data_IF_708500624220
#
_entry.id   IF_708500624220
#
_cell.length_a   1.000
_cell.length_b   1.000
_cell.length_c   1.000
_cell.angle_alpha   90.00
_cell.angle_beta   90.00
_cell.angle_gamma   90.00
#
_symmetry.space_group_name_H-M   'P 1'
#
loop_
_entity.id
_entity.type
_entity.pdbx_description
1 polymer ?
#
# COMPACT_ATOMS: atom_id res chain seq x y z
N UNK A 1 35.59 31.88 -85.61
CA UNK A 1 35.24 33.51 -85.32
C UNK A 1 34.28 33.75 -84.80
N UNK A 2 34.00 34.46 -83.40
CA UNK A 2 34.14 35.33 -82.69
C UNK A 2 33.61 36.46 -82.78
N UNK A 3 32.84 37.02 -81.53
CA UNK A 3 32.43 38.30 -81.29
C UNK A 3 31.09 38.57 -82.04
N UNK A 4 30.36 39.25 -80.94
CA UNK A 4 29.60 39.84 -79.96
C UNK A 4 28.73 40.95 -80.50
N UNK A 5 27.77 41.22 -79.40
CA UNK A 5 26.85 42.16 -78.91
C UNK A 5 25.83 42.17 -78.05
N UNK A 6 25.32 42.85 -77.20
CA UNK A 6 25.07 42.76 -75.97
C UNK A 6 23.45 43.14 -75.08
N UNK A 7 22.44 42.63 -74.67
CA UNK A 7 22.03 43.03 -73.12
C UNK A 7 21.42 44.09 -73.34
N UNK A 8 20.29 43.68 -72.53
CA UNK A 8 19.68 43.87 -71.02
C UNK A 8 18.28 43.24 -70.92
N UNK A 9 17.59 43.22 -69.80
CA UNK A 9 17.28 42.25 -68.85
C UNK A 9 16.16 41.61 -68.45
N UNK A 10 16.29 40.66 -67.88
CA UNK A 10 15.35 39.83 -66.93
C UNK A 10 13.92 39.56 -67.29
N UNK A 11 13.00 38.59 -67.34
CA UNK A 11 11.77 38.68 -66.80
C UNK A 11 11.89 37.16 -65.71
N UNK A 12 10.19 37.18 -64.95
CA UNK A 12 9.65 36.72 -64.17
C UNK A 12 9.72 35.05 -65.04
N UNK A 13 9.36 34.40 -64.44
CA UNK A 13 7.79 33.02 -64.78
C UNK A 13 8.69 32.15 -64.67
N UNK A 14 8.27 30.91 -64.09
CA UNK A 14 7.65 29.91 -63.75
C UNK A 14 8.85 28.14 -64.23
N UNK A 15 8.60 27.21 -63.65
CA UNK A 15 8.73 26.01 -63.93
C UNK A 15 9.32 25.03 -62.99
N UNK A 16 8.58 24.64 -61.91
CA UNK A 16 9.02 22.87 -61.66
C UNK A 16 10.54 22.20 -61.02
N UNK A 17 10.10 21.85 -59.83
CA UNK A 17 10.40 20.74 -59.49
C UNK A 17 10.57 20.12 -58.28
N UNK A 18 10.23 18.98 -57.81
CA UNK A 18 10.48 17.98 -56.83
C UNK A 18 10.03 18.35 -54.93
N UNK A 19 8.41 17.75 -54.46
CA UNK A 19 8.18 17.51 -53.68
C UNK A 19 8.96 17.00 -52.91
N UNK A 20 10.17 16.63 -51.74
CA UNK A 20 10.21 16.01 -50.84
C UNK A 20 9.62 15.47 -50.27
N UNK A 21 9.21 14.23 -50.25
CA UNK A 21 8.44 13.67 -49.37
C UNK A 21 8.72 13.70 -48.07
N UNK A 22 8.10 14.07 -46.97
CA UNK A 22 8.23 14.10 -45.69
C UNK A 22 8.53 12.97 -45.32
N UNK A 23 9.30 11.65 -44.76
CA UNK A 23 9.27 10.51 -43.99
C UNK A 23 8.98 10.98 -42.48
N UNK A 24 7.48 10.56 -42.56
CA UNK A 24 6.88 10.44 -40.96
C UNK A 24 6.99 9.65 -40.49
N UNK A 25 8.69 9.20 -39.83
CA UNK A 25 8.13 8.15 -39.00
C UNK A 25 6.78 8.48 -37.54
N UNK A 26 6.24 7.16 -37.81
CA UNK A 26 4.70 7.31 -36.86
C UNK A 26 5.72 7.00 -35.20
N UNK A 27 5.36 8.01 -34.41
CA UNK A 27 6.24 8.08 -33.14
C UNK A 27 5.61 6.99 -32.10
N UNK A 28 6.34 6.12 -32.07
CA UNK A 28 5.90 4.37 -31.47
C UNK A 28 5.60 4.89 -30.03
N UNK A 29 5.45 5.61 -29.54
CA UNK A 29 5.35 6.07 -28.16
C UNK A 29 3.51 7.04 -28.47
N UNK A 30 3.52 7.69 -29.84
CA UNK A 30 2.15 8.18 -29.86
C UNK A 30 0.72 7.29 -29.17
N UNK A 31 0.92 5.83 -29.18
CA UNK A 31 0.09 4.82 -28.81
C UNK A 31 0.30 4.76 -27.28
N UNK A 32 1.78 5.08 -27.05
CA UNK A 32 1.70 4.78 -25.30
C UNK A 32 1.36 5.87 -24.98
N UNK A 33 -0.19 5.81 -24.47
CA UNK A 33 -0.51 6.46 -23.48
C UNK A 33 -0.76 6.60 -22.44
N UNK A 34 -0.32 8.17 -21.39
CA UNK A 34 0.15 7.36 -20.06
C UNK A 34 -0.64 6.64 -19.12
N UNK A 35 0.66 6.13 -18.74
CA UNK A 35 0.09 4.42 -18.16
C UNK A 35 -0.38 5.38 -16.81
N UNK A 36 -1.81 5.32 -17.13
CA UNK A 36 -2.31 5.76 -15.55
C UNK A 36 -1.93 4.95 -14.31
N UNK A 37 -1.64 5.48 -13.48
CA UNK A 37 -1.09 5.12 -12.57
C UNK A 37 -2.81 4.69 -11.55
N UNK A 38 -3.40 3.82 -11.68
CA UNK A 38 -4.69 3.64 -11.18
C UNK A 38 -5.22 4.93 -9.76
N UNK A 39 -5.38 5.78 -10.10
CA UNK A 39 -5.39 6.86 -9.07
C UNK A 39 -6.51 6.19 -8.15
N UNK A 40 -5.81 5.86 -7.10
CA UNK A 40 -6.58 4.86 -5.87
C UNK A 40 -7.31 6.20 -5.27
N UNK A 41 -8.72 5.83 -6.08
CA UNK A 41 -10.11 6.60 -5.24
C UNK A 41 -10.04 6.63 -3.65
N UNK A 42 -9.29 7.91 -3.34
CA UNK A 42 -9.37 8.04 -1.52
C UNK A 42 -10.37 8.75 -0.95
N UNK A 43 -11.15 8.80 -0.25
CA UNK A 43 -11.93 9.26 0.38
C UNK A 43 -11.41 10.89 1.57
N UNK A 44 -11.59 12.05 1.61
CA UNK A 44 -11.43 13.14 2.13
C UNK A 44 -12.02 13.13 3.27
N UNK A 45 -11.65 12.19 4.51
CA UNK A 45 -12.21 12.87 5.71
C UNK A 45 -12.40 13.99 6.42
N UNK A 46 -13.37 14.54 6.85
CA UNK A 46 -13.39 15.88 7.30
C UNK A 46 -14.50 15.92 8.36
N UNK A 47 -14.09 16.71 9.35
CA UNK A 47 -14.70 17.14 11.10
C UNK A 47 -14.14 15.95 11.48
N UNK A 48 -15.37 15.38 12.64
CA UNK A 48 -14.82 14.24 13.46
C UNK A 48 -13.94 13.38 13.50
N UNK A 49 -14.23 12.41 11.83
CA UNK A 49 -13.57 11.58 11.70
C UNK A 49 -12.05 11.71 10.94
N UNK A 50 -11.65 12.74 10.52
CA UNK A 50 -10.28 13.44 10.51
C UNK A 50 -9.73 13.19 11.70
N UNK A 51 -10.04 14.31 13.00
CA UNK A 51 -9.79 13.96 14.37
C UNK A 51 -9.43 12.82 14.85
N UNK A 52 -10.15 12.06 14.55
CA UNK A 52 -10.20 10.54 15.11
C UNK A 52 -9.42 9.58 14.25
N UNK A 53 -8.71 9.44 12.88
CA UNK A 53 -7.60 9.24 12.19
C UNK A 53 -6.30 10.40 12.98
N UNK A 54 -6.57 11.07 13.11
CA UNK A 54 -5.35 11.81 13.80
C UNK A 54 -4.55 11.51 15.00
N UNK A 55 -5.81 11.38 15.52
CA UNK A 55 -5.09 10.76 17.08
C UNK A 55 -5.11 9.21 17.41
N UNK A 56 -5.83 8.20 16.39
CA UNK A 56 -5.59 6.78 16.08
C UNK A 56 -4.02 6.92 15.32
N UNK A 57 -3.61 7.81 14.84
CA UNK A 57 -2.49 7.83 13.74
C UNK A 57 -1.33 8.02 14.76
N UNK A 58 -1.27 9.25 15.80
CA UNK A 58 -0.88 9.80 17.19
C UNK A 58 -0.25 8.20 18.19
N UNK A 59 -1.63 7.72 18.04
CA UNK A 59 -1.84 6.29 18.98
C UNK A 59 -0.87 5.44 18.22
N UNK A 60 -1.03 4.86 16.54
CA UNK A 60 -0.09 4.43 16.54
C UNK A 60 1.61 4.21 16.34
N UNK A 61 1.77 5.37 16.48
CA UNK A 61 3.12 6.02 17.08
C UNK A 61 3.80 6.08 17.97
N UNK A 62 3.09 6.50 18.88
CA UNK A 62 3.36 6.10 20.43
C UNK A 62 3.33 4.99 20.46
N UNK A 63 2.45 3.91 20.09
CA UNK A 63 2.57 2.60 20.35
C UNK A 63 3.84 2.23 19.85
N UNK A 64 3.92 2.90 18.81
CA UNK A 64 5.80 1.74 17.55
C UNK A 64 6.82 2.83 18.87
N UNK A 65 6.89 3.78 19.46
CA UNK A 65 7.94 4.15 19.85
C UNK A 65 7.93 3.62 21.30
N UNK A 66 6.69 3.11 22.00
CA UNK A 66 6.79 2.56 23.33
C UNK A 66 7.43 0.96 23.01
N UNK A 67 7.28 0.14 21.92
CA UNK A 67 7.67 -0.85 21.55
C UNK A 67 8.80 -1.19 21.42
N UNK A 68 9.90 0.11 20.28
CA UNK A 68 10.85 -0.14 19.82
C UNK A 68 11.97 0.22 20.59
N UNK A 69 11.64 1.18 21.49
CA UNK A 69 12.64 1.79 22.35
C UNK A 69 12.36 1.27 24.22
N UNK A 70 11.13 0.11 24.16
CA UNK A 70 11.04 -0.87 25.43
C UNK A 70 10.88 -0.22 26.43
N UNK A 71 10.13 1.17 26.50
CA UNK A 71 9.92 2.17 27.50
C UNK A 71 9.06 1.75 28.49
N UNK A 72 8.36 0.76 28.36
CA UNK A 72 7.62 -0.05 29.23
C UNK A 72 6.44 0.87 29.68
N UNK A 73 6.17 2.06 29.21
CA UNK A 73 5.48 2.60 29.68
C UNK A 73 4.09 2.11 30.55
N UNK A 74 3.71 1.37 30.73
CA UNK A 74 2.74 0.68 31.25
C UNK A 74 3.67 -0.29 32.25
N UNK A 75 4.15 -0.09 33.54
CA UNK A 75 4.85 -0.23 34.92
C UNK A 75 4.26 -1.62 35.15
N UNK A 76 4.86 -2.50 35.21
CA UNK A 76 4.03 -3.93 35.63
C UNK A 76 3.81 -4.85 34.47
N UNK A 77 3.54 -4.70 33.52
CA UNK A 77 2.46 -4.93 31.89
C UNK A 77 3.68 -5.59 30.80
N UNK A 78 3.56 -6.31 31.21
CA UNK A 78 4.91 -7.46 29.58
C UNK A 78 3.79 -7.76 28.50
N UNK A 79 3.70 -6.55 27.53
CA UNK A 79 3.20 -6.68 26.18
C UNK A 79 3.91 -7.57 25.36
N UNK A 80 3.21 -8.51 24.66
CA UNK A 80 3.15 -9.29 24.29
C UNK A 80 3.00 -9.35 22.49
N UNK A 81 4.20 -9.40 22.18
CA UNK A 81 4.38 -8.71 20.18
C UNK A 81 2.94 -9.24 19.29
N UNK A 82 2.16 -10.03 19.93
CA UNK A 82 1.11 -10.37 19.19
C UNK A 82 -0.62 -9.52 19.63
N UNK A 83 -0.16 -9.14 21.42
CA UNK A 83 -1.17 -7.69 21.14
C UNK A 83 -0.54 -6.31 20.80
N UNK A 84 0.81 -6.61 20.60
CA UNK A 84 0.76 -4.86 19.88
C UNK A 84 0.52 -5.15 18.40
N UNK A 85 0.57 -6.33 17.76
CA UNK A 85 0.24 -6.04 16.36
C UNK A 85 -1.54 -6.34 15.97
N UNK A 86 -2.05 -6.22 16.96
CA UNK A 86 -3.26 -6.45 17.14
C UNK A 86 -4.13 -5.07 17.17
N UNK A 87 -3.16 -4.47 18.24
CA UNK A 87 -3.19 -2.82 18.77
C UNK A 87 -3.11 -2.20 17.34
N UNK A 88 -2.16 -2.13 16.68
CA UNK A 88 -2.10 -1.69 15.49
C UNK A 88 -3.21 -2.23 14.34
N UNK A 89 -3.36 -3.33 14.39
CA UNK A 89 -4.47 -3.70 13.64
C UNK A 89 -6.54 -2.63 14.46
N UNK A 90 -6.01 -2.87 15.14
CA UNK A 90 -7.10 -1.81 15.73
C UNK A 90 -7.00 -0.41 15.23
N UNK A 91 -5.88 0.59 15.61
CA UNK A 91 -5.79 1.65 15.13
C UNK A 91 -5.56 1.83 13.82
N UNK A 92 -5.31 0.56 12.46
CA UNK A 92 -4.85 1.12 11.21
C UNK A 92 -6.35 0.81 10.49
N UNK A 93 -6.54 -0.57 10.38
CA UNK A 93 -6.72 -1.76 9.59
C UNK A 93 -8.71 -1.10 9.58
N UNK A 94 -9.16 -0.76 10.87
CA UNK A 94 -10.59 0.37 10.37
C UNK A 94 -10.58 1.28 9.16
N UNK A 95 -9.54 1.90 9.84
CA UNK A 95 -9.45 3.43 8.70
C UNK A 95 -9.59 2.73 7.35
N UNK A 96 -9.55 1.72 6.70
CA UNK A 96 -9.11 1.82 5.22
C UNK A 96 -10.57 1.41 4.95
N UNK A 97 -12.09 1.26 6.11
CA UNK A 97 -13.22 1.01 5.03
C UNK A 97 -13.75 2.81 4.86
N UNK A 98 -13.39 3.60 6.04
CA UNK A 98 -13.16 5.17 5.46
C UNK A 98 -12.94 5.76 4.70
N UNK A 99 -11.31 5.52 4.19
CA UNK A 99 -10.61 6.18 3.61
C UNK A 99 -10.33 5.20 1.63
N UNK A 100 -11.04 4.06 1.85
CA UNK A 100 -11.21 3.47 0.78
C UNK A 100 -12.80 3.47 0.12
N UNK A 101 -13.13 3.54 -1.34
CA UNK A 101 -14.63 3.46 -1.54
C UNK A 101 -14.47 2.12 -1.61
N UNK A 102 -15.85 1.36 -0.88
CA UNK A 102 -15.76 -0.20 -1.08
C UNK A 102 -16.53 -0.20 -2.88
N UNK A 103 -17.01 0.79 -3.75
CA UNK A 103 -17.06 0.45 -5.39
C UNK A 103 -16.61 1.36 -6.53
N UNK A 104 -16.58 0.94 -7.28
CA UNK A 104 -16.22 2.18 -8.12
C UNK A 104 -17.84 3.39 -8.36
N UNK A 105 -18.88 2.91 -7.88
CA UNK A 105 -19.87 3.94 -7.60
C UNK A 105 -20.40 4.66 -6.54
N UNK A 106 -19.52 4.04 -5.58
CA UNK A 106 -19.62 4.42 -3.58
C UNK A 106 -19.47 6.24 -4.06
N UNK A 107 -20.10 6.84 -3.12
CA UNK A 107 -19.68 8.61 -2.42
C UNK A 107 -18.42 8.36 -2.55
N UNK A 108 -18.12 9.56 -2.37
CA UNK A 108 -16.58 10.33 -1.94
C UNK A 108 -17.11 11.35 -0.99
N UNK A 109 -17.76 12.09 -1.19
CA UNK A 109 -18.46 13.07 -0.09
C UNK A 109 -18.96 12.95 0.75
N UNK A 110 -19.47 11.36 1.00
CA UNK A 110 -19.98 10.84 2.27
C UNK A 110 -19.72 9.69 2.59
N UNK A 111 -19.47 8.97 3.97
CA UNK A 111 -19.44 7.81 4.37
C UNK A 111 -20.58 6.82 4.54
N UNK A 112 -20.81 5.60 3.87
CA UNK A 112 -21.81 5.15 3.51
C UNK A 112 -22.17 4.34 5.14
N UNK A 113 -23.26 4.13 5.27
CA UNK A 113 -23.55 3.52 6.58
C UNK A 113 -23.22 1.95 6.50
N UNK A 114 -22.84 1.03 5.12
CA UNK A 114 -21.78 -0.20 5.64
C UNK A 114 -20.52 -0.37 5.98
N UNK A 115 -19.70 1.23 5.67
CA UNK A 115 -18.64 1.51 5.81
C UNK A 115 -17.84 1.82 7.27
N UNK A 116 -19.34 2.55 7.43
CA UNK A 116 -19.00 2.56 9.07
C UNK A 116 -19.58 1.11 9.87
N UNK A 117 -20.26 0.44 9.33
CA UNK A 117 -20.82 -1.32 10.31
C UNK A 117 -19.50 -1.76 9.91
N UNK A 118 -18.27 -1.85 8.86
CA UNK A 118 -17.26 -2.41 8.50
C UNK A 118 -16.44 -1.84 9.65
N UNK A 119 -15.98 -0.75 9.81
CA UNK A 119 -15.35 0.27 10.88
C UNK A 119 -15.47 -0.42 12.41
N UNK A 120 -16.46 -0.62 12.46
CA UNK A 120 -17.18 -1.15 13.86
C UNK A 120 -16.83 -2.36 13.82
N UNK A 121 -17.10 -3.46 13.17
CA UNK A 121 -16.89 -4.55 13.04
C UNK A 121 -15.63 -5.24 13.04
N UNK A 122 -14.78 -4.54 12.60
CA UNK A 122 -13.05 -4.62 12.51
C UNK A 122 -13.20 -4.33 14.06
N UNK A 123 -13.15 -3.21 14.65
CA UNK A 123 -13.14 -2.01 16.22
C UNK A 123 -12.73 -3.65 17.22
N UNK A 124 -14.49 -4.17 16.74
CA UNK A 124 -14.89 -5.28 17.51
C UNK A 124 -14.09 -6.58 18.05
N UNK A 125 -14.03 -6.76 16.52
CA UNK A 125 -13.35 -8.32 16.09
C UNK A 125 -11.67 -8.18 16.76
N UNK A 126 -10.90 -7.12 16.65
CA UNK A 126 -9.84 -7.12 16.98
C UNK A 126 -9.29 -6.79 18.42
N UNK A 127 -10.41 -5.80 19.25
CA UNK A 127 -10.38 -5.60 20.39
C UNK A 127 -10.88 -6.69 21.51
N UNK A 128 -11.77 -7.69 20.54
CA UNK A 128 -12.08 -9.04 21.28
C UNK A 128 -11.06 -9.95 21.41
N UNK A 129 -10.11 -10.15 19.79
CA UNK A 129 -9.20 -10.99 19.75
C UNK A 129 -8.43 -10.67 20.68
N UNK A 130 -7.73 -9.56 21.16
CA UNK A 130 -6.91 -8.79 21.34
C UNK A 130 -6.59 -9.36 23.05
N UNK A 131 -8.18 -8.88 23.40
CA UNK A 131 -8.53 -9.55 24.91
C UNK A 131 -8.29 -10.31 25.70
N UNK A 132 -8.28 -11.37 24.33
CA UNK A 132 -8.04 -13.46 24.74
C UNK A 132 -6.85 -14.06 24.07
N UNK A 133 -5.65 -12.94 23.24
CA UNK A 133 -4.13 -13.43 22.71
C UNK A 133 -3.91 -13.93 23.56
N UNK A 134 -3.68 -13.53 25.36
CA UNK A 134 -3.12 -13.88 26.61
C UNK A 134 -3.60 -15.53 26.27
N UNK A 135 -4.53 -15.84 26.89
CA UNK A 135 -5.62 -17.27 27.06
C UNK A 135 -5.12 -18.19 25.75
N UNK A 136 -5.44 -17.31 24.47
CA UNK A 136 -5.29 -18.43 23.26
C UNK A 136 -3.86 -18.75 23.16
N UNK A 137 -2.68 -18.00 23.17
CA UNK A 137 -1.29 -18.59 23.80
C UNK A 137 -0.99 -19.54 25.26
N UNK A 138 -1.76 -19.62 26.18
CA UNK A 138 -1.55 -20.37 26.68
C UNK A 138 -1.92 -22.03 26.43
N UNK A 139 -3.27 -22.10 26.19
CA UNK A 139 -4.18 -22.50 25.60
C UNK A 139 -3.57 -23.65 24.38
N UNK A 140 -3.07 -23.14 23.55
CA UNK A 140 -2.69 -23.46 22.19
C UNK A 140 -3.78 -23.48 20.98
N UNK A 141 -4.65 -22.54 21.14
CA UNK A 141 -5.78 -22.54 20.55
C UNK A 141 -5.54 -22.51 19.13
N UNK A 142 -5.04 -22.06 18.48
CA UNK A 142 -4.06 -21.84 17.11
C UNK A 142 -4.51 -23.36 16.96
N UNK A 143 -4.34 -24.32 17.60
CA UNK A 143 -4.21 -26.14 16.74
C UNK A 143 -5.43 -26.71 17.52
N UNK A 144 -5.96 -26.71 19.14
CA UNK A 144 -6.56 -27.13 19.78
C UNK A 144 -8.15 -26.72 19.09
N UNK A 145 -8.43 -25.57 18.44
CA UNK A 145 -9.45 -24.84 18.07
C UNK A 145 -9.96 -23.81 19.53
N UNK A 146 -10.31 -22.55 19.49
CA UNK A 146 -11.10 -21.65 19.80
C UNK A 146 -12.39 -21.46 20.54
N UNK A 147 -13.19 -21.06 21.64
CA UNK A 147 -13.80 -20.97 22.12
C UNK A 147 -14.39 -20.03 21.16
N UNK A 148 -16.10 -20.78 21.03
CA UNK A 148 -17.33 -20.21 19.87
C UNK A 148 -17.10 -19.17 20.05
N UNK A 149 -16.80 -17.95 20.84
CA UNK A 149 -16.65 -16.19 20.55
C UNK A 149 -15.60 -15.95 19.92
N UNK A 150 -14.28 -16.72 20.39
CA UNK A 150 -12.70 -16.05 19.72
C UNK A 150 -12.84 -16.31 18.07
N UNK A 151 -13.69 -17.89 17.56
CA UNK A 151 -14.02 -18.33 16.42
C UNK A 151 -14.71 -17.30 15.45
N UNK A 152 -15.99 -16.86 16.23
CA UNK A 152 -17.08 -15.35 15.56
C UNK A 152 -15.82 -14.41 15.06
N UNK A 153 -15.19 -14.08 16.58
CA UNK A 153 -14.44 -12.94 16.01
C UNK A 153 -13.64 -12.92 14.89
N UNK A 154 -13.25 -13.81 14.61
CA UNK A 154 -12.23 -14.65 14.14
C UNK A 154 -12.53 -14.32 12.48
N UNK A 155 -13.89 -15.02 13.01
CA UNK A 155 -14.68 -15.08 10.87
C UNK A 155 -14.45 -13.54 10.72
N UNK A 156 -15.17 -12.59 11.52
CA UNK A 156 -15.66 -11.70 11.29
C UNK A 156 -14.18 -10.96 11.02
N UNK A 157 -13.27 -10.90 11.66
CA UNK A 157 -11.88 -10.67 11.29
C UNK A 157 -11.11 -10.80 9.85
N UNK A 158 -11.53 -12.47 9.54
CA UNK A 158 -10.99 -12.78 8.02
C UNK A 158 -11.81 -12.48 7.04
N UNK A 159 -13.34 -12.05 7.05
CA UNK A 159 -14.11 -11.40 6.21
C UNK A 159 -13.86 -9.91 6.08
N UNK A 160 -13.55 -9.36 6.97
CA UNK A 160 -13.00 -7.86 6.88
C UNK A 160 -11.88 -7.92 6.38
N UNK A 161 -11.28 -8.51 6.75
CA UNK A 161 -9.76 -8.67 6.11
C UNK A 161 -9.62 -8.57 4.70
N UNK A 162 -10.37 -9.87 4.51
CA UNK A 162 -10.50 -10.18 2.98
C UNK A 162 -11.67 -8.68 1.94
N UNK A 163 -12.08 -8.33 2.71
CA UNK A 163 -12.79 -7.20 1.84
C UNK A 163 -11.81 -5.74 2.10
N UNK A 164 -10.77 -6.04 3.05
CA UNK A 164 -9.99 -4.25 3.00
C UNK A 164 -8.91 -5.41 1.98
N UNK A 165 -8.09 -5.79 1.91
CA UNK A 165 -7.47 -6.40 0.40
C UNK A 165 -7.78 -6.27 -0.74
N UNK A 166 -9.22 -6.10 -0.61
CA UNK A 166 -10.28 -6.09 -1.94
C UNK A 166 -10.09 -4.55 -2.46
N UNK A 167 -10.33 -4.23 -1.25
CA UNK A 167 -10.66 -2.12 -1.28
C UNK A 167 -8.68 -1.53 -1.83
N UNK A 168 -7.84 -2.57 -1.12
CA UNK A 168 -6.46 -1.79 -1.03
C UNK A 168 -5.87 -2.06 -2.00
N UNK A 169 -5.72 -3.67 -2.71
CA UNK A 169 -4.71 -4.34 -3.69
C UNK A 169 -5.90 -4.79 -4.66
N UNK A 170 -7.49 -4.45 -3.98
CA UNK A 170 -8.11 -4.75 -5.88
C UNK A 170 -8.43 -6.46 -5.72
N UNK A 171 -8.86 -6.66 -7.18
CA UNK A 171 -9.33 -7.93 -7.09
C UNK A 171 -7.94 -9.09 -7.66
N UNK A 172 -7.30 -7.95 -8.11
CA UNK A 172 -6.42 -9.33 -8.79
C UNK A 172 -5.39 -10.05 -6.64
N UNK A 173 -5.38 -9.55 -6.09
CA UNK A 173 -4.41 -9.81 -4.79
C UNK A 173 -5.36 -10.97 -4.01
N UNK A 174 -7.23 -10.03 -4.04
CA UNK A 174 -8.34 -11.06 -3.53
C UNK A 174 -7.81 -12.44 -4.01
N UNK A 175 -8.14 -12.48 -5.65
CA UNK A 175 -8.21 -13.56 -5.97
C UNK A 175 -6.99 -14.68 -6.04
N UNK A 176 -5.76 -13.89 -5.81
CA UNK A 176 -4.26 -14.61 -5.42
C UNK A 176 -4.34 -15.34 -4.16
N UNK A 177 -4.67 -14.51 -2.99
CA UNK A 177 -4.70 -14.55 -1.59
C UNK A 177 -6.05 -15.67 -0.96
N UNK A 178 -6.95 -15.09 -1.28
CA UNK A 178 -7.96 -15.95 -1.26
C UNK A 178 -8.73 -17.89 -1.35
N UNK A 179 -7.67 -18.49 -2.15
CA UNK A 179 -7.70 -20.12 -2.50
C UNK A 179 -6.76 -20.61 -1.45
N UNK A 180 -5.57 -19.76 -1.01
CA UNK A 180 -4.57 -20.61 0.05
C UNK A 180 -5.28 -20.17 1.08
N UNK A 181 -6.16 -19.31 1.43
CA UNK A 181 -6.72 -19.17 2.92
C UNK A 181 -7.63 -20.10 3.07
N UNK A 182 -8.51 -20.57 2.01
CA UNK A 182 -9.79 -21.59 2.02
C UNK A 182 -9.04 -22.90 2.22
N UNK A 183 -7.70 -23.08 1.45
CA UNK A 183 -7.21 -24.29 1.29
C UNK A 183 -7.17 -25.36 2.08
N UNK A 184 -6.80 -24.91 3.78
CA UNK A 184 -6.87 -26.02 4.68
C UNK A 184 -8.11 -26.68 4.92
N UNK A 185 -9.82 -26.08 4.12
CA UNK A 185 -10.97 -26.25 4.68
C UNK A 185 -11.04 -27.78 3.50
N UNK A 186 -10.74 -28.37 2.57
CA UNK A 186 -10.68 -28.91 1.65
C UNK A 186 -9.11 -29.82 1.35
N UNK A 187 -7.99 -29.72 2.16
CA UNK A 187 -7.02 -30.03 1.66
C UNK A 187 -7.08 -31.74 1.71
N UNK A 188 -7.13 -32.50 2.35
CA UNK A 188 -7.78 -33.49 2.43
C UNK A 188 -8.84 -34.45 0.95
N UNK A 189 -8.99 -33.30 0.34
CA UNK A 189 -9.76 -34.11 -0.72
C UNK A 189 -9.07 -34.63 -2.24
N UNK A 190 -9.73 -35.99 -2.74
CA UNK A 190 -8.66 -36.49 -3.15
C UNK A 190 -8.75 -36.54 -4.89
N UNK A 191 -9.13 -35.33 -4.49
CA UNK A 191 -9.00 -34.69 -6.45
C UNK A 191 -7.61 -33.78 -6.54
N UNK A 192 -7.00 -33.24 -5.15
CA UNK A 192 -5.89 -32.85 -5.07
C UNK A 192 -5.07 -32.89 -5.55
N UNK A 193 -4.95 -34.74 -5.63
CA UNK A 193 -3.98 -35.14 -6.27
C UNK A 193 -2.62 -35.19 -5.28
N UNK A 194 -0.74 -34.66 -5.75
CA UNK A 194 -0.13 -34.44 -4.82
C UNK A 194 -0.46 -32.96 -4.04
N UNK A 195 -1.30 -31.73 -3.79
CA UNK A 195 -1.35 -30.56 -3.16
C UNK A 195 -2.34 -31.41 -1.73
N UNK A 196 -2.20 -32.41 -1.60
CA UNK A 196 -3.23 -33.31 -0.83
C UNK A 196 -2.39 -32.72 0.61
N UNK A 197 -2.90 -32.54 1.84
CA UNK A 197 -2.55 -32.06 3.00
C UNK A 197 -3.89 -32.17 4.07
N UNK A 198 -3.26 -32.14 5.04
CA UNK A 198 -4.08 -32.06 6.36
C UNK A 198 -5.35 -31.19 7.02
N UNK A 199 -6.60 -31.28 6.26
CA UNK A 199 -7.54 -31.06 6.32
C UNK A 199 -7.69 -30.40 7.97
N UNK A 200 -8.39 -28.84 7.82
CA UNK A 200 -8.77 -28.38 9.27
C UNK A 200 -10.17 -28.23 9.23
N UNK A 201 -10.77 -28.30 10.22
CA UNK A 201 -12.15 -28.06 10.41
C UNK A 201 -12.33 -26.54 10.50
N UNK A 202 -13.15 -25.74 10.03
CA UNK A 202 -13.80 -24.54 10.12
C UNK A 202 -13.21 -24.10 10.88
N UNK A 203 -13.49 -23.75 12.51
CA UNK A 203 -12.78 -23.45 13.76
C UNK A 203 -11.50 -22.70 14.17
N UNK A 204 -10.72 -24.68 13.51
CA UNK A 204 -9.28 -24.50 13.55
C UNK A 204 -8.66 -23.38 12.75
N UNK A 205 -8.93 -23.72 10.87
CA UNK A 205 -8.94 -22.80 10.08
C UNK A 205 -8.71 -21.17 10.49
N UNK A 206 -9.74 -21.03 11.05
CA UNK A 206 -9.97 -19.70 11.62
C UNK A 206 -9.31 -18.99 12.69
N UNK A 207 -9.15 -19.94 13.91
CA UNK A 207 -8.03 -20.13 14.65
C UNK A 207 -6.34 -19.75 14.60
N UNK A 208 -6.01 -20.32 13.66
CA UNK A 208 -5.04 -20.73 12.76
C UNK A 208 -4.96 -19.28 12.18
N UNK A 209 -5.53 -19.02 11.53
CA UNK A 209 -5.70 -17.48 10.82
C UNK A 209 -5.23 -16.44 11.57
N UNK A 210 -6.17 -16.27 12.87
CA UNK A 210 -6.18 -15.42 13.52
C UNK A 210 -5.92 -14.79 14.81
N UNK A 211 -5.53 -16.44 15.92
CA UNK A 211 -4.71 -16.14 16.96
C UNK A 211 -2.98 -16.50 16.75
N UNK A 212 -3.05 -17.34 15.44
CA UNK A 212 -1.86 -18.34 15.28
C UNK A 212 -1.03 -16.56 14.61
N UNK A 213 0.44 -16.32 15.48
CA UNK A 213 1.24 -16.17 14.68
C UNK A 213 1.86 -15.79 13.01
N UNK A 214 1.45 -16.94 12.63
CA UNK A 214 1.99 -17.30 11.17
C UNK A 214 0.97 -16.56 9.99
N UNK A 215 0.05 -16.80 10.18
CA UNK A 215 -1.18 -16.14 9.29
C UNK A 215 -1.02 -14.32 9.34
N UNK A 216 -2.55 -13.95 10.08
CA UNK A 216 -2.81 -12.52 9.69
C UNK A 216 -1.29 -11.93 10.66
N UNK A 217 -1.39 -12.21 11.41
CA UNK A 217 -0.24 -11.96 12.30
C UNK A 217 1.72 -12.31 11.66
N UNK A 218 1.43 -12.67 10.67
CA UNK A 218 2.91 -13.06 10.15
C UNK A 218 3.75 -12.28 9.26
N UNK A 219 4.65 -12.77 9.00
CA UNK A 219 6.55 -11.53 8.61
C UNK A 219 5.69 -10.18 8.02
N UNK A 220 4.78 -9.96 7.14
CA UNK A 220 4.56 -9.19 6.46
C UNK A 220 3.69 -7.94 7.44
N UNK A 221 3.04 -8.21 8.28
CA UNK A 221 2.61 -7.59 9.75
C UNK A 221 3.60 -7.02 10.72
N UNK A 222 4.60 -7.88 10.48
CA UNK A 222 5.90 -7.73 11.64
C UNK A 222 6.95 -6.76 10.80
N UNK A 223 6.81 -7.09 10.08
CA UNK A 223 8.11 -6.17 8.95
C UNK A 223 7.30 -5.01 8.86
N UNK A 224 6.16 -4.76 9.08
CA UNK A 224 5.70 -3.48 8.44
C UNK A 224 5.48 -2.60 9.95
N UNK A 225 5.17 -3.53 11.46
CA UNK A 225 5.12 -3.22 12.64
C UNK A 225 6.38 -2.61 13.34
N UNK A 226 7.29 -3.15 12.63
CA UNK A 226 8.93 -3.14 13.34
C UNK A 226 9.65 -2.51 12.35
N UNK A 227 9.62 -2.25 11.15
CA UNK A 227 10.35 -1.71 10.10
C UNK A 227 9.54 -0.16 9.58
N UNK A 228 8.70 -0.71 8.75
CA UNK A 228 8.08 0.50 8.05
C UNK A 228 7.40 1.80 8.80
N UNK A 229 7.08 1.71 10.04
CA UNK A 229 6.47 2.53 10.49
C UNK A 229 7.89 3.45 10.93
N UNK A 230 8.65 2.93 11.76
CA UNK A 230 9.59 3.77 12.43
C UNK A 230 10.28 4.62 11.14
N UNK A 231 10.81 4.22 9.93
CA UNK A 231 11.26 4.39 8.27
C UNK A 231 10.15 5.69 8.11
N UNK A 232 8.84 5.29 8.02
CA UNK A 232 7.94 6.55 7.37
C UNK A 232 7.60 7.91 8.80
N UNK A 233 8.18 7.32 10.03
CA UNK A 233 8.35 8.55 10.92
C UNK A 233 8.97 8.96 10.71
N UNK A 234 10.55 8.49 10.84
CA UNK A 234 11.80 9.36 10.95
C UNK A 234 11.91 10.12 9.24
N UNK A 235 11.58 9.60 7.96
CA UNK A 235 11.24 9.97 6.68
C UNK A 235 10.26 11.41 6.82
N UNK A 236 9.16 11.36 7.19
CA UNK A 236 8.55 12.69 7.73
C UNK A 236 9.13 13.55 8.40
N UNK A 237 9.81 13.14 9.41
CA UNK A 237 10.15 14.48 10.60
C UNK A 237 11.61 15.10 9.46
N UNK A 238 12.49 14.33 8.85
CA UNK A 238 13.43 14.62 8.20
C UNK A 238 13.02 15.36 7.07
N UNK A 239 11.89 15.40 6.29
CA UNK A 239 11.43 16.19 5.11
C UNK A 239 10.96 17.22 5.75
N UNK A 240 10.30 17.29 7.08
CA UNK A 240 9.87 18.82 7.87
C UNK A 240 10.94 19.71 8.29
N UNK A 241 12.08 19.09 8.41
CA UNK A 241 13.19 19.71 9.37
C UNK A 241 13.89 20.43 7.71
N UNK A 242 13.49 20.06 6.63
CA UNK A 242 14.07 20.32 5.37
C UNK A 242 15.39 19.89 4.87
N UNK A 243 15.50 18.48 5.12
CA UNK A 243 16.30 17.88 4.35
C UNK A 243 16.01 17.40 2.73
N UNK A 244 14.77 17.70 2.66
CA UNK A 244 14.14 17.72 0.33
C UNK A 244 14.66 18.64 0.14
N UNK A 245 14.43 19.91 0.45
CA UNK A 245 15.61 20.76 -0.24
C UNK A 245 17.48 20.80 -0.29
N UNK A 246 17.53 20.04 0.91
CA UNK A 246 19.19 20.17 1.25
C UNK A 246 19.71 19.14 0.02
N UNK A 247 19.29 17.63 -0.02
CA UNK A 247 19.06 16.98 -1.12
C UNK A 247 18.94 17.11 -2.72
N UNK A 248 17.84 18.07 -2.95
CA UNK A 248 17.60 18.59 -4.21
C UNK A 248 18.78 19.64 -4.35
N UNK A 249 19.34 20.61 -3.50
CA UNK A 249 20.64 21.39 -3.53
C UNK A 249 21.61 20.83 -3.78
N UNK A 250 21.90 19.51 -3.37
CA UNK A 250 23.13 18.83 -3.49
C UNK A 250 23.07 17.83 -4.84
N UNK A 251 21.92 17.70 -5.19
CA UNK A 251 22.04 17.15 -6.27
C UNK A 251 22.20 18.52 -7.53
N UNK A 252 21.84 19.00 -7.54
CA UNK A 252 22.13 20.43 -7.99
C UNK A 252 23.64 20.89 -8.12
N UNK A 253 24.21 21.14 -6.70
CA UNK A 253 25.68 21.19 -6.94
C UNK A 253 26.78 19.83 -7.44
N UNK A 254 25.84 18.34 -7.40
CA UNK A 254 26.84 17.62 -8.08
C UNK A 254 27.11 17.46 -9.39
N UNK A 255 25.05 17.45 -10.03
CA UNK A 255 24.92 17.61 -11.61
C UNK A 255 24.51 18.59 -12.12
N UNK A 256 24.58 19.64 -11.97
CA UNK A 256 23.51 21.05 -12.37
C UNK A 256 24.47 21.78 -13.24
N UNK A 257 25.81 21.49 -13.72
CA UNK A 257 26.32 22.05 -14.16
C UNK A 257 27.03 21.43 -15.38
N UNK A 258 26.67 19.50 -15.32
CA UNK A 258 26.72 18.99 -16.54
C UNK A 258 25.93 19.22 -17.46
N UNK A 259 26.39 18.59 -19.00
CA UNK A 259 25.53 18.44 -20.34
C UNK A 259 24.30 17.51 -19.91
N UNK A 260 23.04 18.16 -20.17
CA UNK A 260 21.86 18.01 -19.69
C UNK A 260 21.83 17.35 -17.62
N UNK A 261 22.34 18.77 -17.52
CA UNK A 261 22.04 18.93 -15.88
C UNK A 261 20.54 18.23 -15.25
N UNK A 262 19.88 19.56 -15.90
CA UNK A 262 18.15 18.91 -15.37
C UNK A 262 18.23 17.39 -15.46
N UNK A 263 17.97 16.63 -16.07
CA UNK A 263 17.65 15.24 -16.07
C UNK A 263 18.40 14.75 -14.85
N UNK A 264 19.37 14.44 -15.13
CA UNK A 264 20.85 14.22 -14.03
C UNK A 264 20.62 14.45 -12.58
N UNK A 265 19.68 15.84 -12.62
CA UNK A 265 19.72 16.16 -11.28
C UNK A 265 18.58 15.70 -10.49
N UNK A 266 17.58 15.37 -11.59
CA UNK A 266 16.20 15.05 -11.21
C UNK A 266 16.38 13.47 -11.05
N UNK A 267 17.16 12.66 -11.14
CA UNK A 267 17.63 11.09 -11.48
C UNK A 267 18.63 11.28 -9.49
N UNK A 268 19.24 11.66 -9.68
CA UNK A 268 20.16 11.64 -8.38
C UNK A 268 18.93 12.36 -7.19
N UNK A 269 18.28 13.19 -7.45
CA UNK A 269 17.34 13.73 -5.87
C UNK A 269 15.99 13.18 -6.13
N UNK A 270 15.68 12.27 -6.85
CA UNK A 270 15.00 10.96 -6.74
C UNK A 270 15.69 9.91 -6.08
N UNK A 271 16.63 9.45 -6.77
CA UNK A 271 17.53 8.85 -5.37
C UNK A 271 17.57 8.39 -4.04
N UNK A 272 18.07 10.36 -4.18
CA UNK A 272 18.26 10.52 -2.50
C UNK A 272 17.27 10.61 -1.91
N UNK A 273 15.87 10.98 -2.10
CA UNK A 273 15.29 11.23 -1.65
C UNK A 273 14.62 10.26 -1.63
N UNK A 274 14.38 9.15 -2.81
CA UNK A 274 13.73 8.09 -2.03
C UNK A 274 14.20 6.73 -1.25
N UNK A 275 15.57 6.82 -1.09
CA UNK A 275 16.52 6.27 0.13
C UNK A 275 15.96 6.36 1.20
N UNK A 276 15.48 7.92 1.25
CA UNK A 276 15.47 8.87 2.73
C UNK A 276 13.94 7.94 3.20
N UNK A 277 12.80 7.75 2.29
CA UNK A 277 11.83 7.45 2.25
C UNK A 277 11.75 5.97 2.59
N UNK A 278 12.61 5.13 1.84
CA UNK A 278 12.87 3.80 2.35
C UNK A 278 12.11 2.96 0.77
N UNK A 279 11.78 3.76 -0.46
CA UNK A 279 11.57 3.80 -1.67
C UNK A 279 12.56 3.38 -2.87
#
# INVERSE_FOLDING_TARGET
MLFRSPVPPAPDTAGSAAATARVEFGDPHAQAGPVEAEVTRVRRLTGGWRWLLVVMTAATIGLCINQQFTLRFFVGYTQLNTEYYYLLVLCMLPFTFLIFPGSKNAPLDRIPWYDVALFIATIVAAAFLMSNVRSAAELGWEFGGAPMGVSAAGLVMWIVLMEALRRTGGWSLLLSVLPFTVYPLFAESSWLGPLRGNQSTLDQAIAYHTVSNESLLGIPLQAFAETVIGFLVFGTALMMTGAGKFFINLAFALCGTFRGGAAKVGIFASGLLGMMSGS
#
